data_IF_108385155560
#
_entry.id   IF_108385155560
#
_cell.length_a   1.000
_cell.length_b   1.000
_cell.length_c   1.000
_cell.angle_alpha   90.00
_cell.angle_beta   90.00
_cell.angle_gamma   90.00
#
_symmetry.space_group_name_H-M   'P 1'
#
loop_
_entity.id
_entity.type
_entity.pdbx_description
1 polymer ?
#
# COMPACT_ATOMS: atom_id res chain seq x y z
N UNK A 1 -5.37 -10.23 11.73
CA UNK A 1 -4.47 -9.73 10.70
C UNK A 1 -5.60 -8.77 10.17
N UNK A 2 -5.98 -7.70 11.17
CA UNK A 2 -6.39 -6.32 10.57
C UNK A 2 -6.28 -5.16 10.81
N UNK A 3 -4.41 -5.30 11.72
CA UNK A 3 -4.63 -3.83 12.58
C UNK A 3 -3.36 -3.05 11.35
N UNK A 4 -2.85 -4.42 10.68
CA UNK A 4 -1.46 -3.15 9.58
C UNK A 4 -2.37 -2.72 8.75
N UNK A 5 -3.47 -3.32 8.01
CA UNK A 5 -3.99 -3.12 6.72
C UNK A 5 -4.91 -1.86 6.93
N UNK A 6 -5.43 -1.56 8.40
CA UNK A 6 -5.79 -0.45 9.01
C UNK A 6 -4.55 0.66 8.65
N UNK A 7 -3.60 0.42 9.30
CA UNK A 7 -2.35 0.83 9.35
C UNK A 7 -2.02 1.92 8.25
N UNK A 8 -2.22 0.97 7.46
CA UNK A 8 -1.84 1.31 5.87
C UNK A 8 -2.66 2.51 5.19
N UNK A 9 -4.06 1.78 5.49
CA UNK A 9 -5.29 3.10 5.22
C UNK A 9 -4.49 4.60 5.91
N UNK A 10 -4.92 4.31 7.07
CA UNK A 10 -4.46 5.45 8.25
C UNK A 10 -3.43 6.21 8.05
N UNK A 11 -2.25 5.99 7.43
CA UNK A 11 -1.33 6.73 7.27
C UNK A 11 -1.18 7.23 5.78
N UNK A 12 -1.88 7.11 5.26
CA UNK A 12 -1.88 7.35 3.68
C UNK A 12 -1.17 6.87 2.72
N UNK A 13 -0.87 5.70 3.05
CA UNK A 13 0.10 4.81 2.60
C UNK A 13 -0.43 4.74 1.29
N UNK A 14 -1.72 4.21 1.09
CA UNK A 14 -2.35 4.03 -0.06
C UNK A 14 -2.37 5.24 -1.45
N UNK A 15 -2.68 6.50 -0.29
CA UNK A 15 -3.30 8.07 -1.24
C UNK A 15 -1.74 8.13 -1.87
N UNK A 16 -0.53 8.43 -0.52
CA UNK A 16 0.97 8.52 -1.32
C UNK A 16 1.46 7.62 -2.39
N UNK A 17 0.96 6.43 -2.66
CA UNK A 17 0.81 5.37 -3.86
C UNK A 17 0.18 5.69 -4.64
N UNK A 18 -0.93 6.08 -4.65
CA UNK A 18 -1.88 6.77 -6.17
C UNK A 18 -0.98 7.73 -6.14
N UNK A 19 -0.46 8.98 -5.68
CA UNK A 19 0.09 10.42 -5.84
C UNK A 19 1.37 9.85 -6.89
N UNK A 20 2.27 8.37 -6.42
CA UNK A 20 3.34 8.36 -6.86
C UNK A 20 2.72 7.37 -8.42
N UNK A 21 1.52 7.04 -8.50
CA UNK A 21 0.88 6.86 -9.63
C UNK A 21 1.07 4.86 -10.00
N UNK A 22 1.28 4.59 -8.09
CA UNK A 22 1.11 2.85 -8.47
C UNK A 22 -0.40 2.43 -8.52
N UNK A 23 -0.84 1.33 -9.22
CA UNK A 23 -2.18 1.02 -9.75
C UNK A 23 -2.31 -0.41 -9.17
N UNK A 24 -3.75 -0.58 -9.44
CA UNK A 24 -3.95 -2.40 -8.79
C UNK A 24 -3.13 -3.40 -9.61
N UNK A 25 -2.84 -4.09 -8.58
CA UNK A 25 -1.81 -4.99 -9.26
C UNK A 25 -0.33 -5.02 -9.58
N UNK A 26 0.14 -3.54 -9.38
CA UNK A 26 1.12 -3.29 -8.72
C UNK A 26 2.38 -3.99 -7.43
N UNK A 27 2.58 -4.37 -7.40
CA UNK A 27 3.19 -4.62 -6.28
C UNK A 27 4.74 -4.00 -5.81
N UNK A 28 4.17 -3.19 -5.12
CA UNK A 28 4.84 -2.37 -3.97
C UNK A 28 5.56 -2.95 -2.83
N UNK A 29 7.15 -2.95 -2.91
CA UNK A 29 8.28 -2.84 -2.16
C UNK A 29 8.35 -2.12 -0.93
N UNK A 30 8.06 -2.43 0.43
CA UNK A 30 8.49 -1.14 1.68
C UNK A 30 9.68 -1.94 2.58
N UNK A 31 10.47 -1.49 2.05
CA UNK A 31 11.62 -2.45 2.40
C UNK A 31 12.15 -3.79 2.60
N UNK A 32 11.59 -4.41 3.59
CA UNK A 32 11.67 -5.79 3.27
C UNK A 32 10.25 -7.03 3.19
N UNK A 33 9.67 -5.49 3.33
CA UNK A 33 8.05 -6.16 2.71
C UNK A 33 7.72 -6.04 1.51
N UNK A 34 6.96 -7.00 0.46
CA UNK A 34 6.61 -7.01 -0.45
C UNK A 34 5.36 -7.44 -0.83
N UNK A 35 4.17 -6.38 -1.08
CA UNK A 35 2.57 -6.80 -0.94
C UNK A 35 1.91 -6.17 -2.58
N UNK A 36 1.01 -6.92 -2.70
CA UNK A 36 0.25 -5.71 -4.09
C UNK A 36 -0.86 -5.32 -3.74
N UNK A 37 -0.14 -3.83 -4.21
CA UNK A 37 -1.46 -2.92 -4.37
C UNK A 37 -2.73 -3.24 -4.92
N UNK A 38 -3.71 -3.31 -4.03
CA UNK A 38 -5.26 -3.78 -4.70
C UNK A 38 -5.80 -2.26 -4.03
N UNK A 39 -6.84 -1.45 -4.77
CA UNK A 39 -7.73 -0.45 -4.00
C UNK A 39 -8.87 -1.21 -3.74
#
# INVERSE_FOLDING_TARGET
MRRFQQMLVKNGIISALREMGAKDGDSIRLGEWEFDFID
#
